data_IF_320730239246
#
_entry.id   IF_320730239246
#
_cell.length_a   1.000
_cell.length_b   1.000
_cell.length_c   1.000
_cell.angle_alpha   90.00
_cell.angle_beta   90.00
_cell.angle_gamma   90.00
#
_symmetry.space_group_name_H-M   'P 1'
#
loop_
_entity.id
_entity.type
_entity.pdbx_description
1 polymer ?
#
# COMPACT_ATOMS: atom_id res chain seq x y z
N UNK A 1 -24.44 -28.44 -22.36
CA UNK A 1 -24.60 -28.58 -20.30
C UNK A 1 -23.11 -28.21 -19.71
N UNK A 2 -23.09 -26.64 -19.43
CA UNK A 2 -22.07 -26.09 -18.88
C UNK A 2 -22.25 -25.21 -17.66
N UNK A 3 -22.18 -26.19 -16.83
CA UNK A 3 -22.60 -25.35 -15.29
C UNK A 3 -21.19 -24.60 -14.80
N UNK A 4 -21.38 -23.03 -15.24
CA UNK A 4 -20.09 -22.15 -15.14
C UNK A 4 -20.56 -21.65 -13.90
N UNK A 5 -19.25 -21.68 -12.66
CA UNK A 5 -19.44 -21.16 -11.22
C UNK A 5 -19.65 -19.67 -10.98
N UNK A 6 -20.56 -19.38 -11.07
CA UNK A 6 -20.75 -17.78 -10.57
C UNK A 6 -20.43 -17.35 -9.29
N UNK A 7 -19.13 -17.99 -8.67
CA UNK A 7 -19.23 -17.90 -7.14
C UNK A 7 -18.30 -17.22 -6.91
N UNK A 8 -17.57 -16.68 -7.06
CA UNK A 8 -16.32 -15.96 -7.10
C UNK A 8 -16.43 -14.23 -6.67
N UNK A 9 -16.99 -13.52 -7.33
CA UNK A 9 -17.55 -11.91 -7.31
C UNK A 9 -18.16 -12.11 -5.82
N UNK A 10 -18.86 -13.28 -5.00
CA UNK A 10 -19.70 -13.03 -3.92
C UNK A 10 -18.78 -13.26 -3.02
N UNK A 11 -17.60 -13.87 -2.68
CA UNK A 11 -16.66 -14.47 -1.89
C UNK A 11 -15.67 -13.03 -1.85
N UNK A 12 -15.53 -12.74 -2.75
CA UNK A 12 -14.28 -11.38 -2.53
C UNK A 12 -15.35 -10.25 -1.85
N UNK A 13 -16.62 -10.43 -2.71
CA UNK A 13 -17.25 -9.27 -1.77
C UNK A 13 -17.65 -9.44 -0.31
N UNK A 14 -18.05 -10.66 0.29
CA UNK A 14 -18.22 -10.75 1.52
C UNK A 14 -16.90 -11.15 2.60
N UNK A 15 -15.94 -11.32 1.65
CA UNK A 15 -14.60 -10.95 2.79
C UNK A 15 -14.45 -9.37 3.16
N UNK A 16 -14.65 -8.26 2.38
CA UNK A 16 -14.81 -7.06 2.41
C UNK A 16 -15.97 -6.49 3.28
N UNK A 17 -17.13 -6.98 3.39
CA UNK A 17 -18.40 -6.21 3.94
C UNK A 17 -18.72 -6.85 5.44
N UNK A 18 -18.79 -6.02 5.73
CA UNK A 18 -18.84 -5.85 7.44
C UNK A 18 -20.39 -5.62 7.52
N UNK A 19 -21.31 -5.98 9.01
CA UNK A 19 -22.10 -5.45 9.32
C UNK A 19 -22.42 -4.95 10.12
N UNK A 20 -23.14 -3.35 10.08
CA UNK A 20 -23.34 -2.61 11.20
C UNK A 20 -24.07 -2.82 12.24
N UNK A 21 -23.33 -2.73 13.60
CA UNK A 21 -23.96 -2.63 14.67
C UNK A 21 -25.29 -2.54 15.22
N UNK A 22 -25.38 -0.90 14.53
CA UNK A 22 -26.51 -0.38 14.76
C UNK A 22 -27.57 -0.35 13.92
N UNK A 23 -27.63 -0.71 13.17
CA UNK A 23 -28.86 -0.87 11.89
C UNK A 23 -28.84 -2.48 11.08
N UNK A 24 -27.89 -2.91 11.27
CA UNK A 24 -27.77 -4.31 10.63
C UNK A 24 -27.49 -4.10 8.99
N UNK A 25 -27.31 -3.35 8.79
CA UNK A 25 -26.84 -2.55 7.29
C UNK A 25 -25.83 -3.30 6.91
N UNK A 26 -25.38 -3.98 5.65
CA UNK A 26 -24.56 -4.17 5.14
C UNK A 26 -23.12 -3.59 4.39
N UNK A 27 -22.27 -3.21 4.64
CA UNK A 27 -21.51 -2.06 4.21
C UNK A 27 -19.69 -2.48 3.78
N UNK A 28 -19.37 -2.18 3.03
CA UNK A 28 -17.60 -2.11 2.84
C UNK A 28 -16.86 -2.21 3.69
N UNK A 29 -15.86 -2.82 4.59
CA UNK A 29 -14.79 -2.55 5.46
C UNK A 29 -13.96 -1.33 4.74
N UNK A 30 -14.27 -0.83 3.55
CA UNK A 30 -13.18 0.53 3.15
C UNK A 30 -14.06 1.41 3.85
N UNK A 31 -15.38 1.04 4.00
CA UNK A 31 -16.24 2.25 4.87
C UNK A 31 -16.00 2.72 5.87
N UNK A 32 -15.78 4.39 6.17
CA UNK A 32 -15.21 4.63 7.97
C UNK A 32 -16.74 4.89 8.41
N UNK A 33 -18.00 4.62 7.73
CA UNK A 33 -19.04 5.10 8.63
C UNK A 33 -20.24 4.81 7.89
N UNK A 34 -21.16 3.83 8.51
CA UNK A 34 -22.41 3.21 7.62
C UNK A 34 -23.10 4.40 6.59
N UNK A 35 -23.29 4.16 5.60
CA UNK A 35 -24.17 4.41 4.77
C UNK A 35 -26.10 4.81 5.07
N UNK A 36 -26.39 3.69 5.67
CA UNK A 36 -27.47 3.69 6.27
C UNK A 36 -27.84 4.72 7.30
N UNK A 37 -26.80 4.89 8.54
CA UNK A 37 -27.64 5.08 9.85
C UNK A 37 -26.34 6.63 9.85
N UNK A 38 -25.17 6.28 9.08
CA UNK A 38 -24.16 7.60 9.59
C UNK A 38 -23.75 7.33 11.15
N UNK A 39 -23.38 5.50 11.26
CA UNK A 39 -22.89 5.58 12.71
C UNK A 39 -21.23 4.83 12.15
N UNK A 40 -20.22 5.52 12.78
CA UNK A 40 -19.09 5.12 12.61
C UNK A 40 -18.50 3.93 12.90
N UNK A 41 -18.03 2.90 11.67
CA UNK A 41 -17.50 1.54 11.83
C UNK A 41 -15.96 2.05 12.50
N UNK A 42 -15.92 1.28 13.57
CA UNK A 42 -14.42 1.45 14.33
C UNK A 42 -14.04 -0.11 13.47
N UNK A 43 -13.09 0.25 12.77
CA UNK A 43 -11.97 -0.76 12.39
C UNK A 43 -11.55 -1.12 13.42
N UNK A 44 -11.13 -2.46 13.73
CA UNK A 44 -10.86 -2.71 15.18
C UNK A 44 -8.99 -2.03 15.30
N UNK A 45 -8.78 -0.80 15.64
CA UNK A 45 -7.81 -0.52 16.06
C UNK A 45 -8.32 1.15 17.29
N UNK A 46 -8.97 0.72 18.50
CA UNK A 46 -9.22 1.41 19.19
C UNK A 46 -8.49 1.06 20.34
N UNK A 47 -7.31 1.39 20.66
CA UNK A 47 -6.63 1.93 21.90
C UNK A 47 -6.18 3.15 21.80
N UNK A 48 -6.39 4.33 22.26
CA UNK A 48 -6.31 5.36 22.49
C UNK A 48 -4.97 5.43 23.46
N UNK A 49 -4.30 5.98 23.27
CA UNK A 49 -3.24 6.95 23.80
C UNK A 49 -1.53 6.93 23.12
N UNK A 50 -1.13 8.16 22.95
CA UNK A 50 0.77 8.35 22.18
C UNK A 50 0.36 8.70 20.57
N UNK A 51 -0.85 9.42 19.75
CA UNK A 51 0.02 9.86 18.36
C UNK A 51 -0.77 11.31 18.60
N UNK A 52 -0.64 12.17 19.11
CA UNK A 52 -0.67 13.47 18.36
C UNK A 52 -0.04 14.33 17.47
N UNK A 53 0.17 14.11 16.47
CA UNK A 53 1.00 14.57 15.42
C UNK A 53 0.73 14.36 13.80
N UNK A 54 -0.90 14.70 13.86
CA UNK A 54 -1.51 14.46 12.38
C UNK A 54 -2.48 15.32 11.99
N UNK A 55 -2.83 16.49 12.04
CA UNK A 55 -3.59 17.83 11.64
C UNK A 55 -3.55 17.22 10.31
N UNK A 56 -4.75 17.05 10.25
CA UNK A 56 -5.74 17.34 9.45
C UNK A 56 -5.27 18.55 8.06
N UNK A 57 -5.02 17.60 7.05
CA UNK A 57 -5.43 18.05 5.32
C UNK A 57 -5.73 16.89 4.75
N UNK A 58 -6.64 16.71 3.74
CA UNK A 58 -6.27 15.58 2.50
C UNK A 58 -7.48 14.91 2.86
N UNK A 59 -8.84 14.87 3.45
CA UNK A 59 -9.81 13.95 3.09
C UNK A 59 -9.93 14.25 1.66
N UNK A 60 -9.58 14.29 0.56
CA UNK A 60 -9.89 13.75 -0.81
C UNK A 60 -8.58 13.80 -1.69
N UNK A 61 -8.48 12.24 -2.07
CA UNK A 61 -7.80 11.85 -3.37
C UNK A 61 -7.82 10.36 -2.83
N UNK A 62 -7.87 9.78 -4.60
CA UNK A 62 -8.06 8.33 -4.74
C UNK A 62 -6.91 7.81 -3.88
N UNK A 63 -7.50 6.59 -2.72
CA UNK A 63 -7.29 5.47 -2.81
C UNK A 63 -6.05 4.76 -3.75
N UNK A 64 -4.70 4.64 -2.89
CA UNK A 64 -4.19 3.30 -4.53
C UNK A 64 -2.87 3.91 -5.15
N UNK A 65 -2.99 5.44 -5.58
CA UNK A 65 -2.27 5.91 -6.60
C UNK A 65 -1.53 7.31 -5.45
N UNK A 66 -2.11 7.82 -4.54
CA UNK A 66 -1.24 9.12 -3.74
C UNK A 66 -0.48 8.44 -3.02
N UNK A 67 -0.05 7.34 -2.23
CA UNK A 67 0.90 7.04 -1.21
C UNK A 67 2.54 7.02 -1.83
N UNK A 68 2.31 6.10 -3.11
CA UNK A 68 3.65 5.78 -3.77
C UNK A 68 4.32 7.42 -4.33
N UNK A 69 3.59 8.42 -4.93
CA UNK A 69 4.02 9.33 -4.93
C UNK A 69 4.17 10.67 -3.61
N UNK A 70 3.87 10.26 -2.52
CA UNK A 70 4.25 11.02 -1.28
C UNK A 70 5.82 10.30 -0.87
N UNK A 71 5.29 9.41 -0.79
CA UNK A 71 6.59 8.62 -0.48
C UNK A 71 8.28 8.90 -1.20
N UNK A 72 7.59 8.34 -2.56
CA UNK A 72 9.04 9.32 -3.37
C UNK A 72 9.50 10.67 -3.47
N UNK A 73 8.18 11.84 -2.68
CA UNK A 73 8.57 13.34 -2.93
C UNK A 73 9.44 12.66 -1.71
N UNK A 74 8.95 12.13 -0.40
CA UNK A 74 9.90 12.50 0.88
C UNK A 74 11.12 11.95 0.40
N UNK A 75 11.48 10.86 -0.50
CA UNK A 75 12.82 10.40 -0.35
C UNK A 75 13.53 11.57 -1.61
N UNK A 76 13.19 12.04 -2.58
CA UNK A 76 13.56 13.18 -3.14
C UNK A 76 14.17 14.32 -2.14
N UNK A 77 13.24 14.85 -1.51
CA UNK A 77 13.76 16.28 -0.83
C UNK A 77 14.48 15.64 0.12
N UNK A 78 14.76 14.89 0.56
CA UNK A 78 15.93 13.88 1.68
C UNK A 78 17.15 13.75 0.95
N UNK A 79 17.14 13.35 0.19
CA UNK A 79 18.46 12.74 -1.20
C UNK A 79 19.03 14.21 -1.41
N UNK A 80 18.13 15.16 -1.91
CA UNK A 80 18.73 16.62 -2.17
C UNK A 80 18.92 17.58 -1.42
N UNK A 81 17.79 17.41 0.00
CA UNK A 81 18.80 18.33 1.25
C UNK A 81 19.98 17.47 2.14
N UNK A 82 20.64 16.38 1.59
CA UNK A 82 21.90 15.61 2.24
C UNK A 82 22.76 15.96 1.08
N UNK A 83 22.22 16.01 -0.08
CA UNK A 83 23.50 16.55 -1.20
C UNK A 83 23.74 18.11 -1.19
N UNK A 84 22.64 18.89 -0.68
CA UNK A 84 23.03 20.58 -0.64
C UNK A 84 23.46 20.94 0.09
N UNK A 85 24.06 20.01 1.47
CA UNK A 85 24.15 20.21 2.48
C UNK A 85 22.80 21.53 3.61
N UNK A 86 21.47 21.00 3.16
CA UNK A 86 20.32 21.55 3.63
C UNK A 86 20.33 20.27 5.15
N UNK A 87 20.06 18.96 4.83
CA UNK A 87 20.24 18.01 5.50
C UNK A 87 21.19 17.46 6.07
N UNK A 88 21.41 17.29 7.50
CA UNK A 88 22.40 15.96 7.77
C UNK A 88 22.19 14.96 7.50
N UNK A 89 23.24 13.81 7.95
CA UNK A 89 23.34 12.38 7.68
C UNK A 89 22.23 11.80 8.61
N UNK A 90 21.81 12.30 9.44
CA UNK A 90 21.10 11.74 10.54
C UNK A 90 19.62 12.25 10.17
N UNK A 91 19.40 13.44 9.66
CA UNK A 91 18.11 13.78 9.10
C UNK A 91 17.69 13.41 8.33
N UNK A 92 18.61 12.51 7.16
CA UNK A 92 18.50 12.09 5.76
C UNK A 92 17.62 10.57 6.16
N UNK A 93 18.95 9.69 7.11
CA UNK A 93 18.58 8.50 7.53
C UNK A 93 16.96 8.63 8.71
N UNK A 94 16.85 9.34 9.07
CA UNK A 94 15.30 9.52 10.15
C UNK A 94 14.28 9.53 8.47
N UNK A 95 14.52 10.51 8.05
CA UNK A 95 13.27 10.60 6.81
C UNK A 95 13.18 8.80 5.92
N UNK A 96 14.46 8.23 5.59
CA UNK A 96 14.17 7.17 4.49
C UNK A 96 13.83 6.37 5.62
N UNK A 97 14.40 6.56 6.65
CA UNK A 97 13.80 5.30 7.77
C UNK A 97 12.29 5.07 8.24
N UNK A 98 11.68 6.06 8.06
CA UNK A 98 10.21 6.31 8.14
C UNK A 98 9.75 5.98 7.34
N UNK A 99 9.74 6.33 5.73
CA UNK A 99 9.58 5.28 4.60
C UNK A 99 9.72 3.80 4.77
N UNK A 100 10.52 3.55 5.27
CA UNK A 100 10.73 2.29 5.24
C UNK A 100 10.13 1.51 6.69
N UNK A 101 10.31 2.23 7.77
CA UNK A 101 8.85 1.47 8.53
C UNK A 101 7.54 1.35 7.73
N UNK A 102 7.25 2.05 7.12
CA UNK A 102 5.60 1.88 6.62
C UNK A 102 5.93 1.19 5.74
N UNK A 103 6.82 1.33 4.85
CA UNK A 103 6.99 -0.34 3.56
C UNK A 103 6.97 -2.17 4.59
N UNK A 104 7.85 -1.65 5.61
CA UNK A 104 7.89 -3.16 6.48
C UNK A 104 6.38 -3.48 6.98
N UNK A 105 5.88 -2.32 7.21
CA UNK A 105 4.58 -2.79 7.69
C UNK A 105 3.31 -3.28 6.97
N UNK A 106 3.67 -2.67 5.35
CA UNK A 106 3.17 -3.06 4.35
C UNK A 106 3.22 -4.86 4.18
N UNK A 107 4.55 -5.09 4.17
CA UNK A 107 5.31 -6.54 3.37
C UNK A 107 4.68 -7.31 4.64
N UNK A 108 4.72 -6.83 6.09
CA UNK A 108 4.33 -8.09 6.98
C UNK A 108 2.79 -8.13 6.58
N UNK A 109 2.17 -7.48 6.57
CA UNK A 109 0.38 -7.46 6.27
C UNK A 109 0.87 -8.81 4.90
N UNK A 110 1.61 -8.12 4.02
CA UNK A 110 1.19 -9.60 3.01
C UNK A 110 1.61 -10.26 2.82
N UNK A 111 2.57 -10.60 3.87
CA UNK A 111 3.44 -11.71 4.52
C UNK A 111 2.75 -12.57 6.06
N UNK A 112 1.44 -12.13 6.27
CA UNK A 112 0.02 -12.98 7.21
C UNK A 112 0.13 -14.63 6.80
N UNK A 113 -0.45 -15.11 7.28
CA UNK A 113 -0.60 -16.76 6.86
C UNK A 113 -1.85 -16.96 6.15
N UNK A 114 -2.71 -16.39 6.79
CA UNK A 114 -3.96 -15.99 6.42
C UNK A 114 -3.87 -15.26 4.92
N UNK A 115 -3.47 -14.79 4.59
CA UNK A 115 -3.12 -13.92 2.80
C UNK A 115 -2.37 -14.83 2.52
N UNK A 116 -2.08 -15.82 2.29
CA UNK A 116 -1.07 -16.29 2.14
C UNK A 116 -2.12 -18.33 1.36
N UNK A 117 -3.07 -18.17 2.86
CA UNK A 117 -4.16 -19.29 2.53
C UNK A 117 -4.30 -18.61 1.65
N UNK A 118 -5.47 -17.37 2.06
CA UNK A 118 -6.43 -16.57 0.64
C UNK A 118 -6.03 -16.81 -0.83
N UNK A 119 -4.39 -16.84 -0.90
CA UNK A 119 -3.82 -16.67 -2.56
C UNK A 119 -4.03 -18.07 -3.27
N UNK A 120 -3.86 -18.82 -1.87
CA UNK A 120 -3.82 -20.68 -2.93
C UNK A 120 -5.18 -20.53 -3.29
N UNK A 121 -6.18 -20.48 -2.73
CA UNK A 121 -7.58 -20.17 -3.14
C UNK A 121 -7.94 -19.29 -3.87
N UNK A 122 -6.80 -18.48 -4.66
CA UNK A 122 -7.49 -17.68 -5.66
C UNK A 122 -7.21 -18.47 -7.43
N UNK A 123 -7.85 -17.42 -8.41
CA UNK A 123 -7.67 -17.68 -9.53
C UNK A 123 -6.08 -17.86 -9.57
N UNK A 124 -5.41 -18.16 -10.93
CA UNK A 124 -4.06 -18.13 -11.23
C UNK A 124 -3.52 -16.89 -10.97
N UNK A 125 -4.70 -15.74 -12.35
CA UNK A 125 -4.34 -14.52 -12.78
C UNK A 125 -4.38 -13.54 -11.06
N UNK A 126 -5.71 -14.02 -10.00
CA UNK A 126 -5.54 -13.20 -9.20
C UNK A 126 -4.05 -13.25 -7.65
N UNK A 127 -4.49 -14.33 -8.19
CA UNK A 127 -2.58 -14.67 -7.35
C UNK A 127 -1.13 -14.69 -7.60
N UNK A 128 -1.04 -14.52 -9.41
CA UNK A 128 -0.18 -13.72 -9.82
C UNK A 128 -0.01 -12.23 -9.10
N UNK A 129 -0.97 -11.87 -9.28
CA UNK A 129 -1.23 -10.02 -8.92
C UNK A 129 -0.62 -10.34 -7.67
N UNK A 130 -1.38 -10.66 -6.88
CA UNK A 130 -0.83 -11.07 -5.03
C UNK A 130 0.72 -10.91 -5.26
N UNK A 131 1.13 -12.10 -5.60
CA UNK A 131 2.68 -12.14 -5.53
C UNK A 131 3.54 -10.94 -6.24
N UNK A 132 2.93 -10.42 -7.36
CA UNK A 132 4.08 -9.36 -7.88
C UNK A 132 3.50 -8.10 -6.94
N UNK A 133 2.47 -8.11 -6.21
CA UNK A 133 2.55 -6.64 -5.68
C UNK A 133 3.42 -7.34 -4.28
N UNK A 134 3.40 -8.28 -3.47
CA UNK A 134 4.14 -8.67 -2.76
C UNK A 134 5.88 -8.51 -3.24
N UNK A 135 6.23 -8.83 -4.08
CA UNK A 135 7.72 -8.86 -4.91
C UNK A 135 7.89 -7.36 -4.96
N UNK A 136 7.02 -6.46 -5.55
CA UNK A 136 7.30 -4.92 -5.75
C UNK A 136 7.30 -3.95 -4.09
N UNK A 137 6.72 -4.80 -2.98
CA UNK A 137 7.11 -4.11 -2.15
C UNK A 137 8.58 -4.65 -1.47
N UNK A 138 9.18 -5.42 -1.49
CA UNK A 138 10.10 -6.48 -1.39
C UNK A 138 11.19 -5.53 -2.31
N UNK A 139 10.77 -5.10 -3.47
CA UNK A 139 11.99 -4.38 -4.41
C UNK A 139 12.10 -2.96 -3.77
N UNK A 140 10.79 -2.52 -3.48
CA UNK A 140 10.83 -1.02 -2.59
C UNK A 140 11.71 -0.58 -1.57
N UNK A 141 11.88 -1.98 -0.78
CA UNK A 141 12.22 -2.19 0.44
C UNK A 141 13.76 -1.85 0.44
N UNK A 142 13.88 -2.97 -0.51
CA UNK A 142 15.65 -3.13 -1.16
C UNK A 142 16.39 -1.72 -1.83
N UNK A 143 15.49 -0.90 -1.72
CA UNK A 143 15.78 0.51 -2.47
C UNK A 143 15.88 1.23 -1.28
N UNK A 144 15.34 0.84 -0.20
CA UNK A 144 15.41 1.51 0.34
C UNK A 144 16.74 1.83 1.23
N UNK A 145 16.76 0.36 1.99
CA UNK A 145 17.70 -0.39 2.56
C UNK A 145 19.19 0.32 1.27
N UNK A 146 19.01 0.28 0.21
CA UNK A 146 20.49 1.29 -0.27
C UNK A 146 20.52 2.87 -0.23
N UNK A 147 19.70 2.95 -0.19
CA UNK A 147 19.89 4.57 0.45
C UNK A 147 20.49 4.76 1.68
N UNK A 148 19.74 3.72 2.71
CA UNK A 148 20.68 4.01 4.27
C UNK A 148 21.94 3.52 4.13
N UNK A 149 22.63 2.72 3.69
CA UNK A 149 23.90 2.22 3.09
C UNK A 149 24.69 4.00 2.73
N UNK A 150 24.22 4.62 2.36
CA UNK A 150 24.70 5.84 2.36
C UNK A 150 25.28 6.33 3.84
N UNK A 151 26.78 6.87 3.57
CA UNK A 151 27.79 7.26 4.74
C UNK A 151 28.18 8.92 4.85
N UNK A 152 27.43 9.68 3.76
CA UNK A 152 27.33 11.10 3.88
C UNK A 152 28.24 11.71 2.65
N UNK A 153 29.59 10.67 2.44
CA UNK A 153 30.83 10.89 1.71
C UNK A 153 30.33 10.56 0.34
N UNK A 154 29.91 9.37 0.44
CA UNK A 154 29.61 8.82 -1.16
C UNK A 154 28.07 8.79 -1.22
N UNK A 155 27.16 9.60 -2.08
CA UNK A 155 25.97 9.08 -2.74
C UNK A 155 25.75 8.34 -3.99
N UNK A 156 26.44 7.65 -4.06
CA UNK A 156 26.33 6.27 -4.96
C UNK A 156 24.88 5.14 -4.27
N UNK A 157 24.99 5.09 -3.34
CA UNK A 157 24.04 3.88 -2.76
C UNK A 157 22.75 5.02 -2.22
N UNK A 158 22.84 6.08 -1.96
CA UNK A 158 21.74 7.11 -2.22
C UNK A 158 21.09 7.20 -4.01
N UNK A 159 21.80 7.60 -4.68
CA UNK A 159 21.63 7.63 -5.96
C UNK A 159 20.85 6.18 -6.36
N UNK A 160 21.26 5.07 -6.76
CA UNK A 160 20.66 3.77 -6.60
C UNK A 160 20.22 3.39 -6.30
N UNK A 161 19.59 3.58 -4.98
CA UNK A 161 18.33 2.99 -4.39
C UNK A 161 17.56 3.80 -4.72
N UNK A 162 17.01 5.21 -4.61
CA UNK A 162 16.14 5.85 -5.43
C UNK A 162 15.76 5.97 -6.16
N UNK A 163 16.87 5.20 -7.65
CA UNK A 163 16.00 4.92 -9.01
C UNK A 163 15.76 3.89 -9.20
N UNK A 164 16.31 2.66 -8.38
CA UNK A 164 15.59 1.35 -8.01
C UNK A 164 14.04 1.55 -7.29
N UNK A 165 13.80 2.53 -6.62
CA UNK A 165 12.55 2.70 -6.24
C UNK A 165 11.84 3.91 -7.21
N UNK A 166 11.99 4.49 -8.04
CA UNK A 166 11.58 4.83 -9.13
C UNK A 166 11.21 4.14 -10.13
N UNK A 167 11.79 2.87 -10.20
CA UNK A 167 11.16 1.96 -11.43
C UNK A 167 10.16 1.13 -10.81
N UNK A 168 10.50 0.50 -9.73
CA UNK A 168 9.39 -0.17 -8.38
C UNK A 168 8.07 0.33 -8.44
N UNK A 169 7.92 1.94 -8.07
CA UNK A 169 6.89 2.61 -8.85
C UNK A 169 5.93 2.73 -9.81
N UNK A 170 7.13 2.93 -11.46
CA UNK A 170 6.57 2.77 -12.28
C UNK A 170 6.10 1.09 -12.28
N UNK A 171 6.74 0.25 -12.35
CA UNK A 171 6.14 -0.91 -12.52
C UNK A 171 4.69 -1.27 -11.59
N UNK A 172 4.75 -0.76 -10.67
CA UNK A 172 3.20 -0.75 -9.53
C UNK A 172 2.43 0.15 -10.52
N UNK A 173 2.62 1.24 -11.32
CA UNK A 173 1.58 1.56 -12.06
C UNK A 173 1.16 0.89 -12.75
N UNK A 174 2.12 0.39 -13.54
CA UNK A 174 1.66 -0.33 -14.90
C UNK A 174 0.58 -1.92 -13.98
N UNK A 175 0.95 -2.16 -13.02
CA UNK A 175 0.23 -3.48 -12.90
C UNK A 175 -0.56 -2.85 -12.33
N UNK A 176 -1.26 -1.78 -12.21
CA UNK A 176 -2.38 -1.18 -11.46
C UNK A 176 -3.13 -0.85 -12.61
N UNK A 177 -2.50 -0.38 -14.15
CA UNK A 177 -3.54 -0.57 -15.16
C UNK A 177 -4.01 -1.43 -15.50
N UNK A 178 -3.30 -2.38 -15.91
CA UNK A 178 -3.51 -3.87 -16.41
C UNK A 178 -4.55 -4.29 -15.39
N UNK A 179 -4.54 -4.14 -14.32
CA UNK A 179 -5.72 -5.32 -13.14
C UNK A 179 -7.11 -4.16 -13.35
N UNK A 180 -6.89 -3.08 -14.08
CA UNK A 180 -8.33 -2.34 -13.95
C UNK A 180 -8.43 -2.56 -15.23
N UNK A 181 -7.64 -3.07 -16.40
CA UNK A 181 -8.11 -3.30 -17.65
C UNK A 181 -8.75 -4.31 -17.45
N UNK A 182 -8.57 -5.94 -16.86
CA UNK A 182 -8.66 -6.90 -16.49
C UNK A 182 -10.62 -6.46 -15.91
N UNK A 183 -10.72 -5.99 -15.07
CA UNK A 183 -11.35 -5.50 -14.00
C UNK A 183 -12.61 -5.23 -14.90
N UNK A 184 -12.63 -4.42 -15.93
CA UNK A 184 -13.51 -4.00 -17.33
C UNK A 184 -14.01 -5.08 -17.72
N UNK A 185 -12.85 -5.73 -18.30
CA UNK A 185 -13.14 -6.55 -19.45
C UNK A 185 -14.06 -8.07 -18.52
N UNK A 186 -13.77 -8.20 -17.17
CA UNK A 186 -14.98 -9.27 -17.09
C UNK A 186 -16.08 -8.47 -16.56
N UNK A 187 -16.29 -7.14 -16.20
CA UNK A 187 -17.50 -6.68 -15.86
C UNK A 187 -18.60 -6.68 -17.43
N UNK A 188 -18.00 -6.36 -18.53
CA UNK A 188 -18.23 -6.43 -19.92
C UNK A 188 -18.77 -7.95 -20.34
N UNK A 189 -18.04 -9.08 -19.77
CA UNK A 189 -18.56 -10.18 -20.56
C UNK A 189 -19.41 -11.10 -19.79
#
# INVERSE_FOLDING_TARGET
>A
MSQGNSQLPDVLSQALNVTCPSCGQVTSIREASCPGCGQTLRTAESDEESVSYVHREGLEEKAAHGAGSKQLKILHEAYQGLRSGQLDLEGYRARVGAVLEETLAKRDVMNIDSLKEFEAQLPPEAAEMMRETARLIDDFAAGLYAMLDCDGQDFSPAERGLREIEAVLTDMSLAHQDADELEQDYQQG
#
